data_IF_975100199024
#
_entry.id   IF_975100199024
#
_cell.length_a   1.000
_cell.length_b   1.000
_cell.length_c   1.000
_cell.angle_alpha   90.00
_cell.angle_beta   90.00
_cell.angle_gamma   90.00
#
_symmetry.space_group_name_H-M   'P 1'
#
loop_
_entity.id
_entity.type
_entity.pdbx_description
1 polymer ?
#
# COMPACT_ATOMS: atom_id res chain seq x y z
N UNK A 1 -11.83 -11.77 6.43
CA UNK A 1 -12.36 -11.60 5.16
C UNK A 1 -11.19 -11.75 4.29
N UNK A 2 -10.77 -12.66 3.39
CA UNK A 2 -9.85 -12.98 2.59
C UNK A 2 -10.00 -11.98 1.56
N UNK A 3 -9.37 -11.08 0.75
CA UNK A 3 -9.53 -10.19 -0.28
C UNK A 3 -9.49 -11.07 -1.39
N UNK A 4 -10.52 -11.65 -2.52
CA UNK A 4 -10.34 -12.64 -3.59
C UNK A 4 -9.29 -11.76 -4.56
N UNK A 5 -9.80 -12.21 -6.02
CA UNK A 5 -8.77 -11.92 -7.00
C UNK A 5 -9.62 -10.45 -7.53
N UNK A 6 -8.35 -9.51 -7.20
CA UNK A 6 -8.51 -8.22 -7.46
C UNK A 6 -8.92 -7.73 -8.20
N UNK A 7 -8.93 -8.85 -9.52
CA UNK A 7 -9.53 -8.62 -10.94
C UNK A 7 -10.98 -8.47 -11.34
N UNK A 8 -11.72 -8.64 -10.25
CA UNK A 8 -13.06 -8.87 -9.87
C UNK A 8 -13.82 -7.95 -8.93
N UNK A 9 -15.08 -7.23 -9.20
CA UNK A 9 -15.93 -6.66 -8.39
C UNK A 9 -15.98 -6.93 -6.96
N UNK A 10 -15.69 -7.93 -6.61
CA UNK A 10 -15.83 -8.64 -5.17
C UNK A 10 -14.28 -8.61 -4.51
N UNK A 11 -13.62 -8.97 -5.13
CA UNK A 11 -12.10 -8.53 -5.21
C UNK A 11 -11.99 -6.78 -4.48
N UNK A 12 -12.19 -5.94 -5.37
CA UNK A 12 -12.13 -4.76 -5.11
C UNK A 12 -13.14 -4.37 -4.18
N UNK A 13 -14.48 -4.65 -3.82
CA UNK A 13 -14.94 -4.38 -2.59
C UNK A 13 -14.75 -5.34 -1.13
N UNK A 14 -13.97 -5.86 -1.49
CA UNK A 14 -13.29 -6.62 0.13
C UNK A 14 -12.23 -5.68 0.04
N UNK A 15 -11.23 -5.81 -0.82
CA UNK A 15 -10.33 -4.21 -0.64
C UNK A 15 -10.52 -2.94 -0.64
N UNK A 16 -11.76 -2.44 -0.95
CA UNK A 16 -12.45 -1.64 0.11
C UNK A 16 -12.56 -1.21 1.12
N UNK A 17 -13.08 -2.53 1.70
CA UNK A 17 -14.15 -2.46 2.98
C UNK A 17 -12.39 -2.68 4.01
N UNK A 18 -11.28 -3.86 3.37
CA UNK A 18 -9.82 -3.98 4.08
C UNK A 18 -9.49 -2.31 4.68
N UNK A 19 -9.48 -1.67 3.71
CA UNK A 19 -8.74 -0.23 3.32
C UNK A 19 -9.84 0.92 4.25
N UNK A 20 -10.74 0.61 4.61
CA UNK A 20 -11.79 1.36 5.35
C UNK A 20 -10.98 1.52 6.24
N UNK A 21 -10.26 1.13 7.42
CA UNK A 21 -9.42 1.07 8.75
C UNK A 21 -8.14 0.71 8.29
N UNK A 22 -7.55 1.30 7.49
CA UNK A 22 -5.97 0.80 7.00
C UNK A 22 -5.87 1.55 6.04
N UNK A 23 -4.53 2.63 5.96
CA UNK A 23 -4.17 3.18 4.53
C UNK A 23 -3.37 2.72 3.83
N UNK A 24 -2.53 1.60 4.28
CA UNK A 24 -1.74 0.56 3.25
C UNK A 24 -2.25 -0.81 3.22
N UNK A 25 -1.88 -1.79 2.69
CA UNK A 25 -1.85 -3.10 2.56
C UNK A 25 -1.00 -4.02 3.59
N UNK A 26 0.15 -3.34 3.71
CA UNK A 26 1.11 -3.85 4.63
C UNK A 26 1.38 -2.79 5.86
N UNK A 27 1.47 -2.75 6.73
CA UNK A 27 2.09 -1.88 8.30
C UNK A 27 1.00 -0.50 7.88
N UNK A 28 2.29 0.73 8.20
CA UNK A 28 1.49 1.99 8.34
C UNK A 28 2.16 2.92 7.16
N UNK A 29 3.07 2.39 6.33
CA UNK A 29 4.08 2.72 5.08
C UNK A 29 3.19 2.58 3.99
N UNK A 30 3.77 3.44 3.43
CA UNK A 30 3.53 3.05 1.81
C UNK A 30 4.64 1.44 1.96
N UNK A 31 4.67 0.52 0.93
CA UNK A 31 5.56 -0.64 0.87
C UNK A 31 5.62 -1.08 -0.62
N UNK A 32 6.56 -2.14 -1.14
CA UNK A 32 6.48 -3.03 -2.01
C UNK A 32 5.30 -3.96 -2.19
N UNK A 33 4.21 -4.06 -1.05
CA UNK A 33 3.23 -5.20 -1.17
C UNK A 33 2.30 -4.30 -1.70
N UNK A 34 1.97 -3.03 -1.21
CA UNK A 34 1.30 -1.78 -2.26
C UNK A 34 1.03 -1.48 -3.56
N UNK A 35 2.68 -2.09 -4.15
CA UNK A 35 2.87 -1.73 -5.22
C UNK A 35 2.28 -3.41 -6.03
N UNK A 36 2.27 -4.20 -5.75
CA UNK A 36 2.10 -5.85 -5.95
C UNK A 36 0.43 -5.72 -6.25
N UNK A 37 0.07 -5.30 -5.20
CA UNK A 37 -1.64 -5.06 -5.22
C UNK A 37 -1.96 -4.25 -5.94
N UNK A 38 -1.45 -2.77 -6.61
CA UNK A 38 -1.76 -1.63 -7.32
C UNK A 38 -1.30 -2.45 -8.77
N UNK A 39 -0.24 -3.24 -9.10
CA UNK A 39 -0.07 -3.35 -10.74
C UNK A 39 -0.76 -5.12 -10.74
N UNK A 40 -1.90 -5.84 -10.00
CA UNK A 40 -2.62 -6.71 -9.85
C UNK A 40 -3.94 -6.46 -9.84
N UNK A 41 -4.45 -4.91 -9.56
CA UNK A 41 -5.33 -4.84 -9.33
C UNK A 41 -5.40 -3.67 -11.01
N UNK A 42 -4.58 -3.34 -11.60
CA UNK A 42 -3.90 -2.55 -13.11
C UNK A 42 -4.78 -1.36 -13.56
N UNK A 43 -6.44 -1.13 -13.16
CA UNK A 43 -7.10 -0.20 -13.34
C UNK A 43 -7.88 0.43 -12.00
N UNK A 44 -8.13 1.52 -12.18
CA UNK A 44 -8.83 2.31 -10.84
C UNK A 44 -10.06 1.62 -10.84
N UNK A 45 -10.41 1.65 -9.42
CA UNK A 45 -11.40 1.28 -8.70
C UNK A 45 -12.82 1.90 -8.68
N UNK A 46 -13.76 1.60 -9.07
CA UNK A 46 -14.96 2.33 -8.96
C UNK A 46 -15.02 3.51 -7.95
N UNK A 47 -16.03 4.66 -8.25
CA UNK A 47 -16.32 5.50 -7.66
C UNK A 47 -17.10 5.22 -6.00
N UNK A 48 -17.79 3.99 -5.86
CA UNK A 48 -18.60 3.18 -5.23
C UNK A 48 -17.49 2.61 -4.12
N UNK A 49 -16.52 2.72 -4.71
CA UNK A 49 -15.53 2.55 -3.48
C UNK A 49 -14.34 3.34 -3.27
N UNK A 50 -14.74 4.27 -2.33
CA UNK A 50 -14.05 5.83 -2.31
C UNK A 50 -12.57 5.16 -1.39
N UNK A 51 -12.83 4.59 -0.47
CA UNK A 51 -11.21 3.97 0.39
C UNK A 51 -10.32 2.93 -0.75
N UNK A 52 -10.60 2.31 -1.62
CA UNK A 52 -10.18 1.65 -2.50
C UNK A 52 -9.57 2.14 -3.54
N UNK A 53 -9.93 3.84 -4.31
CA UNK A 53 -9.88 4.45 -5.03
C UNK A 53 -8.84 5.63 -4.36
N UNK A 54 -9.07 5.98 -3.11
CA UNK A 54 -8.58 7.15 -2.48
C UNK A 54 -6.89 6.58 -2.31
N UNK A 55 -6.82 5.14 -1.71
CA UNK A 55 -5.24 4.55 -1.84
C UNK A 55 -5.11 4.31 -3.39
N UNK A 56 -5.49 3.68 -4.20
CA UNK A 56 -5.09 3.64 -5.44
C UNK A 56 -4.65 4.75 -6.30
N UNK A 57 -4.97 6.27 -5.56
CA UNK A 57 -4.56 7.70 -6.39
C UNK A 57 -3.41 7.89 -5.50
N UNK A 58 -3.20 7.47 -4.33
CA UNK A 58 -1.93 7.49 -3.48
C UNK A 58 -0.67 6.51 -4.14
N UNK A 59 -0.83 5.57 -4.10
CA UNK A 59 -0.04 4.53 -4.79
C UNK A 59 0.20 5.35 -5.84
N UNK A 60 -0.39 5.65 -6.76
CA UNK A 60 -0.76 6.45 -8.28
C UNK A 60 0.12 7.46 -8.61
N UNK A 61 0.01 8.51 -7.33
CA UNK A 61 1.15 9.20 -7.34
C UNK A 61 2.36 9.08 -6.87
N UNK A 62 3.01 8.03 -6.44
CA UNK A 62 4.02 7.52 -5.54
C UNK A 62 4.82 7.45 -7.05
N UNK A 63 4.49 7.02 -8.40
CA UNK A 63 5.15 7.13 -9.79
C UNK A 63 6.37 5.94 -9.28
N UNK A 64 7.77 6.27 -9.62
CA UNK A 64 8.97 6.06 -9.98
C UNK A 64 9.25 5.61 -8.56
N UNK A 65 9.05 6.51 -7.54
CA UNK A 65 9.22 6.38 -5.93
C UNK A 65 8.91 4.78 -5.42
N UNK A 66 7.37 4.37 -6.13
CA UNK A 66 7.32 3.10 -5.99
C UNK A 66 8.21 1.85 -6.08
N UNK A 67 9.62 2.08 -6.80
CA UNK A 67 10.85 1.44 -6.89
C UNK A 67 11.70 1.01 -5.43
N UNK A 68 11.56 2.47 -4.83
CA UNK A 68 12.48 2.35 -3.92
C UNK A 68 11.33 2.20 -2.24
N UNK A 69 10.49 1.97 -2.02
CA UNK A 69 9.62 1.49 -1.07
C UNK A 69 9.79 0.68 -0.64
N UNK A 70 9.86 0.34 0.93
CA UNK A 70 10.51 -0.63 1.40
C UNK A 70 9.92 -1.82 1.46
N UNK A 71 9.97 -3.48 1.79
CA UNK A 71 9.23 -4.36 1.78
C UNK A 71 9.56 -5.40 0.41
N UNK A 72 8.48 -6.17 0.60
CA UNK A 72 8.87 -7.37 -0.51
C UNK A 72 7.59 -7.55 -1.23
N UNK A 73 7.69 -7.55 -2.77
CA UNK A 73 6.58 -7.35 -3.45
C UNK A 73 5.68 -8.77 -3.38
N UNK A 74 5.00 -9.02 -2.55
CA UNK A 74 3.79 -10.16 -2.31
C UNK A 74 3.12 -8.94 -2.02
N UNK A 75 1.85 -10.09 -2.27
CA UNK A 75 0.33 -9.77 -1.45
C UNK A 75 0.15 -10.22 -0.08
N UNK A 76 -0.04 -9.30 0.69
CA UNK A 76 0.20 -9.54 2.50
C UNK A 76 -1.38 -10.69 2.61
N UNK A 77 -0.95 -11.59 3.38
CA UNK A 77 -1.71 -12.84 3.57
C UNK A 77 -3.17 -12.38 3.65
N UNK A 78 -3.46 -11.66 4.29
CA UNK A 78 -4.56 -10.31 4.97
C UNK A 78 -5.45 -10.08 4.08
N UNK A 79 -4.76 -10.24 2.69
CA UNK A 79 -5.54 -9.76 1.56
C UNK A 79 -5.70 -10.79 -0.23
N UNK A 80 -5.40 -12.32 0.76
CA UNK A 80 -5.62 -12.97 0.12
C UNK A 80 -4.03 -13.35 -0.19
N UNK A 81 -4.12 -14.83 0.25
CA UNK A 81 -2.69 -16.02 0.02
C UNK A 81 -3.02 -16.42 -1.24
N UNK A 82 -1.52 -15.90 -2.02
CA UNK A 82 -1.14 -16.87 -3.16
C UNK A 82 0.33 -17.05 -2.87
N UNK A 83 0.72 -18.11 -2.59
CA UNK A 83 2.52 -18.90 -1.30
C UNK A 83 2.99 -18.25 -2.67
N UNK A 84 4.92 -17.45 -2.36
CA UNK A 84 5.66 -18.16 -1.14
C UNK A 84 6.42 -16.63 -1.56
N UNK A 85 7.32 -16.57 -0.09
CA UNK A 85 7.48 -17.06 1.42
C UNK A 85 8.75 -16.48 1.98
N UNK A 86 8.95 -16.70 3.12
CA UNK A 86 10.37 -16.24 3.38
C UNK A 86 9.65 -14.80 4.72
N UNK A 87 10.81 -14.76 5.84
CA UNK A 87 10.10 -13.30 6.97
C UNK A 87 11.41 -12.13 6.77
N UNK A 88 10.72 -11.07 7.34
CA UNK A 88 10.80 -9.77 6.66
C UNK A 88 12.05 -9.51 7.40
N UNK A 89 13.49 -9.35 6.86
CA UNK A 89 14.61 -8.37 7.63
C UNK A 89 13.91 -7.30 8.10
N UNK A 90 14.12 -6.90 9.33
CA UNK A 90 13.70 -5.40 10.21
C UNK A 90 14.47 -4.83 9.49
N UNK A 91 13.37 -3.52 9.08
CA UNK A 91 13.18 -2.28 8.56
C UNK A 91 14.78 -1.86 9.57
N UNK A 92 16.01 -1.61 8.56
CA UNK A 92 17.46 -0.67 9.41
C UNK A 92 16.73 0.82 8.97
N UNK A 93 16.06 1.21 10.33
CA UNK A 93 16.11 2.48 10.77
C UNK A 93 17.03 3.35 9.65
N UNK A 94 17.25 3.92 8.48
CA UNK A 94 18.21 4.97 7.93
C UNK A 94 17.05 5.99 8.02
N UNK A 95 16.73 6.71 9.04
CA UNK A 95 16.18 8.37 9.68
C UNK A 95 17.69 8.80 9.06
N UNK A 96 17.88 9.25 8.03
CA UNK A 96 18.49 10.12 6.97
C UNK A 96 17.44 11.05 6.80
N UNK A 97 17.79 11.79 7.78
CA UNK A 97 17.78 13.53 7.83
C UNK A 97 16.70 14.49 6.59
N UNK A 98 15.17 13.92 6.79
CA UNK A 98 14.40 14.45 6.68
C UNK A 98 14.29 15.77 7.50
N UNK A 99 15.03 16.60 7.64
CA UNK A 99 14.76 18.27 8.22
C UNK A 99 13.58 19.03 7.76
N UNK A 100 12.89 18.23 8.05
CA UNK A 100 11.11 19.15 7.84
C UNK A 100 10.70 20.00 7.98
N UNK A 101 11.53 20.20 9.65
CA UNK A 101 11.06 21.48 10.45
C UNK A 101 12.07 22.78 10.39
N UNK A 102 12.38 22.92 9.30
CA UNK A 102 12.87 23.93 8.65
C UNK A 102 11.93 25.28 9.02
N UNK A 103 12.16 26.04 9.89
CA UNK A 103 11.61 27.53 10.16
C UNK A 103 10.31 27.29 11.27
N UNK A 104 10.75 27.03 12.49
CA UNK A 104 10.10 28.67 13.23
C UNK A 104 11.21 29.52 13.99
N UNK A 105 11.14 30.33 13.94
CA UNK A 105 11.28 31.79 14.09
C UNK A 105 11.13 32.22 15.50
N UNK A 106 11.97 32.53 16.81
CA UNK A 106 11.74 33.38 17.21
C UNK A 106 12.82 33.57 18.52
N UNK A 107 13.14 34.93 18.50
CA UNK A 107 14.33 35.53 19.45
C UNK A 107 16.10 35.40 19.04
#
# INVERSE_FOLDING_TARGET
MVVGDLKTEEGVKSLNSFLADRSYVEGYQASQADVSVFDTLGKAPSLSNPHALRWYNHIKSLGDERKKLPGEKKIPSSLGAVANGSPAPAAKDDDDDVDLFGSDEED
#
